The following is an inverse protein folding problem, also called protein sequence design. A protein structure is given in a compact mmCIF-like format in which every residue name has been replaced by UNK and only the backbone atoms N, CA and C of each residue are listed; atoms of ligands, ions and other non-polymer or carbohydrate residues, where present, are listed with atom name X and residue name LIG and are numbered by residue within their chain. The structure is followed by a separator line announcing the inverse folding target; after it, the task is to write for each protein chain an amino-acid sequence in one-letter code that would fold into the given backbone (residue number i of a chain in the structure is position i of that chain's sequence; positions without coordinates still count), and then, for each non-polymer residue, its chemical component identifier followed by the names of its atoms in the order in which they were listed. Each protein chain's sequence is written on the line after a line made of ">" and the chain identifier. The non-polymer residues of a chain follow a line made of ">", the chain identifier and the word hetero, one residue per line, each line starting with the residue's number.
data_IF_935712731914
#
_entry.id   IF_935712731914
#
_cell.length_a   1.000
_cell.length_b   1.000
_cell.length_c   1.000
_cell.angle_alpha   90.00
_cell.angle_beta   90.00
_cell.angle_gamma   90.00
#
_symmetry.space_group_name_H-M   'P 1'
#
loop_
_entity.id
_entity.type
_entity.pdbx_description
1 polymer ?
#
# COMPACT_ATOMS: atom_id res chain seq x y z
N UNK A 1 6.16 13.77 10.48
CA UNK A 1 5.14 13.17 9.65
C UNK A 1 6.11 11.63 9.78
N UNK A 2 5.30 10.82 9.72
CA UNK A 2 5.80 9.77 9.87
C UNK A 2 6.77 9.07 8.64
N UNK A 3 7.09 8.33 8.43
CA UNK A 3 8.28 8.59 7.07
C UNK A 3 7.90 6.91 6.79
N UNK A 4 6.71 7.11 5.45
CA UNK A 4 6.70 5.46 5.10
C UNK A 4 7.75 5.33 4.31
N UNK A 5 7.92 3.88 4.36
CA UNK A 5 9.00 3.15 3.68
C UNK A 5 8.77 3.39 2.06
N UNK A 6 10.08 3.70 1.33
CA UNK A 6 10.21 3.95 0.20
C UNK A 6 9.70 2.44 -0.81
N UNK A 7 9.66 1.48 0.05
CA UNK A 7 8.84 0.22 -0.85
C UNK A 7 7.67 0.46 -1.30
N UNK A 8 6.99 1.03 0.15
CA UNK A 8 5.32 0.93 -0.18
C UNK A 8 4.91 1.98 -1.05
N UNK A 9 6.17 3.46 -1.75
CA UNK A 9 5.75 3.93 -2.98
C UNK A 9 6.25 3.11 -4.10
N UNK A 10 7.45 2.54 -3.88
CA UNK A 10 7.79 1.22 -5.37
C UNK A 10 6.12 0.56 -5.57
N UNK A 11 5.84 -0.11 -4.87
CA UNK A 11 4.46 -1.07 -4.33
C UNK A 11 3.55 -0.39 -5.30
N UNK A 12 2.97 1.05 -5.02
CA UNK A 12 2.32 1.56 -5.51
C UNK A 12 2.19 2.04 -7.29
N UNK A 13 4.08 2.56 -7.34
CA UNK A 13 4.44 2.46 -8.77
C UNK A 13 4.28 1.37 -9.25
N UNK A 14 4.03 0.09 -9.03
CA UNK A 14 4.41 -1.23 -9.55
C UNK A 14 2.87 -1.77 -9.99
N UNK A 15 1.91 -1.24 -8.94
CA UNK A 15 0.05 -1.43 -8.74
C UNK A 15 -0.08 -0.38 -10.29
N UNK A 16 0.14 0.34 -10.41
CA UNK A 16 -0.03 1.74 -11.20
C UNK A 16 -0.02 1.40 -12.73
N UNK A 17 1.54 0.41 -12.58
CA UNK A 17 1.82 -0.03 -13.76
C UNK A 17 0.59 -1.35 -14.52
N UNK A 18 0.32 -1.97 -13.24
CA UNK A 18 -0.38 -3.17 -13.77
C UNK A 18 -2.07 -2.76 -14.27
N UNK A 19 -2.43 -1.69 -13.38
CA UNK A 19 -3.27 -0.98 -13.61
C UNK A 19 -3.81 -0.38 -15.35
N UNK A 20 -2.16 -0.06 -15.52
CA UNK A 20 -1.95 0.94 -17.03
C UNK A 20 -2.38 -0.06 -18.35
N UNK A 21 -1.71 -1.02 -17.87
CA UNK A 21 -1.62 -2.93 -18.47
C UNK A 21 -2.82 -3.25 -18.92
N UNK A 22 -4.13 -3.08 -17.56
CA UNK A 22 -5.12 -3.71 -17.86
C UNK A 22 -6.28 -2.69 -18.61
N UNK A 23 -5.99 -1.71 -18.59
CA UNK A 23 -6.55 -0.54 -18.91
C UNK A 23 -6.31 -0.23 -20.68
N UNK A 24 -4.81 -0.67 -20.89
CA UNK A 24 -4.75 -0.41 -22.58
C UNK A 24 -4.66 -1.58 -23.19
N UNK A 25 -5.04 -2.84 -22.57
CA UNK A 25 -5.39 -4.47 -23.21
C UNK A 25 -6.35 -4.78 -23.38
N UNK A 26 -7.08 -4.90 -24.87
CA UNK A 26 -8.19 -5.36 -25.24
C UNK A 26 -8.61 -6.97 -24.47
N UNK A 27 -7.53 -7.82 -24.08
CA UNK A 27 -7.51 -8.66 -23.71
C UNK A 27 -7.75 -8.99 -22.27
N UNK A 28 -7.40 -8.07 -21.95
CA UNK A 28 -7.67 -7.91 -19.94
C UNK A 28 -8.80 -6.08 -19.75
N UNK A 29 -9.23 -6.06 -20.32
CA UNK A 29 -10.29 -5.20 -20.24
C UNK A 29 -11.17 -5.09 -19.18
N UNK A 30 -11.60 -6.37 -19.20
CA UNK A 30 -12.61 -6.58 -18.20
C UNK A 30 -12.18 -6.40 -16.52
N UNK A 31 -10.50 -7.06 -16.35
CA UNK A 31 -10.01 -6.21 -15.15
C UNK A 31 -9.89 -5.27 -15.13
N UNK A 32 -9.96 -4.17 -15.90
CA UNK A 32 -9.63 -2.49 -16.11
C UNK A 32 -10.34 -2.21 -14.56
N UNK A 33 -12.08 -2.26 -14.43
CA UNK A 33 -12.49 -1.80 -12.94
C UNK A 33 -12.13 -2.46 -12.10
N UNK A 34 -12.40 -3.70 -11.85
CA UNK A 34 -11.63 -4.26 -10.90
C UNK A 34 -10.03 -4.18 -9.82
N UNK A 35 -9.02 -3.84 -10.98
CA UNK A 35 -7.77 -3.20 -10.30
C UNK A 35 -7.91 -1.61 -10.48
N UNK A 36 -8.62 -1.10 -10.79
CA UNK A 36 -8.96 0.61 -10.94
C UNK A 36 -9.41 0.33 -9.12
N UNK A 37 -10.45 -0.25 -8.82
CA UNK A 37 -10.83 0.02 -7.53
C UNK A 37 -9.86 -0.26 -6.22
N UNK A 38 -9.50 -1.54 -6.83
CA UNK A 38 -7.96 -2.03 -5.55
C UNK A 38 -6.85 -0.89 -5.87
N UNK A 39 -6.52 -0.51 -6.78
CA UNK A 39 -5.21 0.78 -7.08
C UNK A 39 -5.94 1.64 -5.95
N UNK A 40 -7.06 2.61 -6.23
CA UNK A 40 -7.40 3.51 -5.29
C UNK A 40 -7.89 3.55 -4.16
N UNK A 41 -8.02 2.12 -4.01
CA UNK A 41 -7.89 1.49 -2.19
C UNK A 41 -6.28 1.67 -1.57
N UNK A 42 -5.21 1.41 -2.73
CA UNK A 42 -3.96 1.28 -2.20
C UNK A 42 -3.76 2.90 -2.12
N UNK A 43 -4.22 3.71 -2.71
CA UNK A 43 -4.44 5.04 -2.74
C UNK A 43 -4.46 5.70 -1.06
N UNK A 44 -5.92 5.26 -1.10
CA UNK A 44 -6.43 5.58 0.48
C UNK A 44 -5.68 5.05 1.13
N UNK A 45 -5.34 3.88 1.60
CA UNK A 45 -4.14 3.12 2.38
C UNK A 45 -2.90 4.49 2.70
N UNK A 46 -2.82 4.30 1.74
CA UNK A 46 -1.49 5.38 1.87
C UNK A 46 -2.13 6.72 2.33
N UNK A 47 -2.65 7.42 1.88
CA UNK A 47 -2.93 9.16 2.70
C UNK A 47 -3.54 8.82 4.16
N UNK A 48 -4.39 7.49 4.48
CA UNK A 48 -5.02 7.35 6.00
C UNK A 48 -3.42 7.15 6.66
N UNK A 49 -2.23 6.60 6.09
CA UNK A 49 -0.84 6.41 6.66
C UNK A 49 -0.20 7.66 6.56
N UNK A 50 -0.77 8.50 5.86
CA UNK A 50 0.03 10.13 5.82
C UNK A 50 -0.52 11.05 7.13
N UNK A 51 -1.57 10.80 6.91
CA UNK A 51 -2.80 11.65 7.95
C UNK A 51 -2.44 10.49 9.74
N UNK A 52 -1.59 9.69 9.93
CA UNK A 52 -1.16 9.30 11.21
C UNK A 52 -2.11 8.21 12.04
N UNK A 53 -2.91 7.58 10.47
CA UNK A 53 -3.92 6.64 11.27
C UNK A 53 -3.37 5.53 10.44
N UNK A 54 -1.78 4.77 10.45
CA UNK A 54 -0.90 3.98 9.90
C UNK A 54 -1.65 2.55 10.14
N UNK A 55 -2.32 2.13 11.27
CA UNK A 55 -2.46 0.51 11.47
C UNK A 55 -3.94 0.46 10.63
N UNK A 56 -4.71 1.78 10.16
CA UNK A 56 -6.18 1.73 9.29
C UNK A 56 -5.74 2.03 7.85
N UNK A 57 -5.17 2.66 7.79
CA UNK A 57 -4.41 2.68 6.13
C UNK A 57 -3.68 1.64 5.59
N UNK A 58 -2.95 1.21 6.87
CA UNK A 58 -2.13 -0.27 6.61
C UNK A 58 -3.28 -1.74 5.74
N UNK A 59 -4.24 -1.81 7.05
CA UNK A 59 -5.28 -2.82 6.42
C UNK A 59 -5.42 -1.81 5.30
N UNK A 60 -5.97 -0.81 4.83
CA UNK A 60 -7.03 -0.76 3.27
C UNK A 60 -5.72 -0.78 2.21
N UNK A 61 -4.58 -0.46 2.37
CA UNK A 61 -3.68 -0.89 1.69
C UNK A 61 -3.19 -2.01 1.31
N UNK A 62 -3.94 -2.85 2.60
CA UNK A 62 -3.22 -4.50 2.14
C UNK A 62 -4.48 -5.08 1.13
N UNK A 63 -5.73 -5.19 1.99
CA UNK A 63 -6.99 -5.08 0.26
C UNK A 63 -6.63 -4.80 -0.61
N UNK A 64 -6.53 -3.05 -1.14
CA UNK A 64 -6.14 -3.01 -2.47
C UNK A 64 -5.26 -3.49 -2.94
N UNK A 65 -4.15 -4.03 -2.11
CA UNK A 65 -3.01 -4.92 -3.02
C UNK A 65 -3.17 -6.29 -3.17
N UNK A 66 -4.26 -7.06 -2.81
CA UNK A 66 -4.87 -8.73 -3.56
C UNK A 66 -4.62 -8.89 -4.51
N UNK A 67 -4.91 -7.94 -5.32
CA UNK A 67 -5.26 -7.82 -6.70
C UNK A 67 -4.16 -8.10 -8.02
N UNK A 68 -3.03 -7.51 -7.02
CA UNK A 68 -1.78 -7.25 -7.88
C UNK A 68 -0.57 -7.96 -7.09
N UNK A 69 -0.82 -9.10 -6.57
CA UNK A 69 0.03 -10.44 -6.67
C UNK A 69 0.24 -11.31 -7.43
N UNK A 70 1.74 -10.94 -7.54
CA UNK A 70 2.81 -11.17 -7.02
C UNK A 70 3.67 -9.59 -6.76
N UNK A 71 3.18 -8.65 -7.38
CA UNK A 71 3.63 -7.36 -7.69
C UNK A 71 3.80 -6.67 -6.84
N UNK A 72 2.75 -6.47 -6.26
CA UNK A 72 1.78 -5.45 -4.78
C UNK A 72 2.63 -6.18 -3.74
N UNK A 73 3.20 -7.61 -3.64
CA UNK A 73 3.71 -7.53 -2.20
C UNK A 73 4.91 -6.71 -2.06
N UNK A 74 5.65 -6.36 -2.89
CA UNK A 74 6.98 -5.08 -2.87
C UNK A 74 5.82 -4.04 -1.67
N UNK A 75 4.42 -3.41 -1.90
CA UNK A 75 3.66 -2.55 -1.58
C UNK A 75 3.50 -2.95 0.25
N UNK A 76 3.07 -4.15 0.49
CA UNK A 76 2.72 -4.75 1.32
C UNK A 76 3.95 -5.21 2.31
N UNK A 77 5.10 -5.11 1.43
CA UNK A 77 6.31 -5.36 2.52
C UNK A 77 6.98 -3.88 2.93
N UNK A 78 6.49 -2.82 2.10
CA UNK A 78 6.61 -1.63 3.06
C UNK A 78 6.12 -0.82 3.58
N UNK A 79 4.60 -1.34 3.51
CA UNK A 79 4.08 -1.15 4.64
C UNK A 79 4.01 -1.70 6.22
N UNK A 80 4.37 -3.13 5.60
CA UNK A 80 4.29 -3.76 6.72
C UNK A 80 5.92 -3.38 7.87
N UNK A 81 6.70 -3.27 7.05
CA UNK A 81 8.09 -2.24 7.66
C UNK A 81 7.82 -0.46 8.50
N UNK A 82 7.08 0.04 7.76
CA UNK A 82 6.36 1.08 8.91
C UNK A 82 5.22 1.46 9.76
N UNK A 83 4.94 -0.35 9.80
CA UNK A 83 4.05 -0.44 11.01
C UNK A 83 4.39 -1.10 12.24
N UNK A 84 5.96 -1.90 11.71
CA UNK A 84 6.69 -2.70 12.70
C UNK A 84 7.63 -1.22 13.57
N UNK A 85 7.95 -0.11 12.22
CA UNK A 85 8.86 0.85 12.65
C UNK A 85 8.20 1.49 13.99
N UNK A 86 7.05 1.90 13.43
CA UNK A 86 5.95 2.73 14.39
C UNK A 86 5.32 2.05 15.67
N UNK A 87 5.75 1.14 15.75
CA UNK A 87 5.21 -0.24 17.04
C UNK A 87 6.95 0.07 17.99
N UNK A 88 7.78 -0.33 17.40
CA UNK A 88 9.05 -0.02 17.86
C UNK A 88 9.17 1.11 18.83
N UNK A 89 8.99 2.28 17.81
CA UNK A 89 9.45 3.74 18.45
C UNK A 89 8.01 4.07 19.48
N UNK A 90 6.67 3.36 19.24
CA UNK A 90 6.21 3.52 20.56
C UNK A 90 6.37 2.62 21.74
N UNK A 91 7.24 1.19 21.40
CA UNK A 91 7.50 0.43 22.82
C UNK A 91 8.50 0.99 23.34
N UNK A 92 9.97 2.03 22.51
CA UNK A 92 10.84 2.41 22.99
C UNK A 92 10.43 3.34 23.92
N UNK A 93 9.43 4.80 23.82
CA UNK A 93 9.20 6.04 23.98
C UNK A 93 8.03 5.35 25.46
N UNK A 94 7.76 4.32 25.56
CA UNK A 94 7.31 3.88 27.10
C UNK A 94 8.32 2.87 27.95
N UNK A 95 9.16 1.93 27.24
CA UNK A 95 9.73 1.59 28.19
C UNK A 95 11.08 2.20 28.85
N UNK A 96 11.33 3.41 27.80
CA UNK A 96 13.14 4.03 27.68
C UNK A 96 13.15 5.66 28.02
N UNK A 97 11.80 5.91 27.34
CA UNK A 97 12.02 7.37 27.41
C UNK A 97 11.14 8.23 28.67
#
# INVERSE_FOLDING_TARGET
>A
MYKINALAYLGLALNALILAYTGFSEHYSMLFIPTLIAYLFCIAGIVLMILNKTKVGSIIFYIGSVLFIPLGMVGIMGVKKTVNDLEEIKFNKENYG
#
